data_IF_615555360113
#
_entry.id   IF_615555360113
#
_cell.length_a   1.000
_cell.length_b   1.000
_cell.length_c   1.000
_cell.angle_alpha   90.00
_cell.angle_beta   90.00
_cell.angle_gamma   90.00
#
_symmetry.space_group_name_H-M   'P 1'
#
loop_
_entity.id
_entity.type
_entity.pdbx_description
1 polymer ?
#
# COMPACT_ATOMS: atom_id res chain seq x y z
N UNK A 1 20.85 -4.61 7.65
CA UNK A 1 22.09 -5.16 7.28
C UNK A 1 22.38 -5.18 6.46
N UNK A 2 23.94 -4.02 6.38
CA UNK A 2 24.50 -4.21 5.12
C UNK A 2 25.45 -5.21 4.69
N UNK A 3 25.25 -5.74 3.34
CA UNK A 3 25.57 -6.46 2.82
C UNK A 3 27.55 -6.52 2.91
N UNK A 4 27.55 -5.03 1.86
CA UNK A 4 28.96 -4.57 1.71
C UNK A 4 29.49 -3.42 2.18
N UNK A 5 30.62 -2.49 2.28
CA UNK A 5 31.20 -1.41 2.59
C UNK A 5 30.61 -0.69 1.23
N UNK A 6 30.56 -1.22 0.29
CA UNK A 6 29.86 -0.27 -1.14
C UNK A 6 28.62 0.33 -0.83
N UNK A 7 27.62 -0.66 0.08
CA UNK A 7 25.91 -0.11 0.18
C UNK A 7 26.22 0.54 1.41
N UNK A 8 27.14 0.71 2.44
CA UNK A 8 27.63 1.45 3.66
C UNK A 8 27.32 2.74 2.45
N UNK A 9 28.78 2.81 1.83
CA UNK A 9 29.10 4.23 1.19
C UNK A 9 27.92 4.80 0.49
N UNK A 10 27.47 3.78 -0.49
CA UNK A 10 25.98 4.58 -1.01
C UNK A 10 24.55 4.66 -0.11
N UNK A 11 24.55 4.21 1.20
CA UNK A 11 23.61 4.89 1.67
C UNK A 11 24.51 6.05 2.21
N UNK A 12 25.06 6.41 2.81
CA UNK A 12 25.30 7.48 3.19
C UNK A 12 25.48 8.84 2.09
N UNK A 13 25.48 8.45 0.85
CA UNK A 13 25.40 9.48 -0.12
C UNK A 13 23.57 9.80 -0.47
N UNK A 14 23.10 9.02 -0.06
CA UNK A 14 21.64 9.37 -0.15
C UNK A 14 21.13 10.68 1.09
N UNK A 15 20.48 11.27 0.07
CA UNK A 15 19.93 12.71 0.27
C UNK A 15 18.40 12.63 1.40
N UNK A 16 17.52 11.70 1.07
CA UNK A 16 17.18 11.41 1.81
C UNK A 16 16.51 10.00 1.76
N UNK A 17 16.96 9.06 2.52
CA UNK A 17 16.76 7.39 2.91
C UNK A 17 15.33 7.58 3.64
N UNK A 18 14.62 6.81 3.04
CA UNK A 18 13.38 6.39 3.44
C UNK A 18 13.82 4.75 4.43
N UNK A 19 13.95 4.36 5.28
CA UNK A 19 13.61 3.01 6.18
C UNK A 19 12.24 1.93 5.67
N UNK A 20 12.77 1.18 5.43
CA UNK A 20 11.64 -0.16 5.19
C UNK A 20 10.04 0.26 5.89
N UNK A 21 9.93 0.33 7.06
CA UNK A 21 8.84 0.48 7.82
C UNK A 21 8.04 1.96 7.17
N UNK A 22 8.45 3.13 6.93
CA UNK A 22 8.23 4.58 6.90
C UNK A 22 7.66 4.27 4.94
N UNK A 23 8.49 3.52 4.27
CA UNK A 23 8.35 3.40 2.90
C UNK A 23 6.97 2.03 2.82
N UNK A 24 6.85 1.04 3.53
CA UNK A 24 5.80 0.26 3.54
C UNK A 24 4.46 0.94 4.02
N UNK A 25 5.07 1.80 5.15
CA UNK A 25 3.71 3.03 5.55
C UNK A 25 3.16 4.30 4.84
N UNK A 26 3.67 4.92 4.21
CA UNK A 26 3.86 5.77 2.50
C UNK A 26 3.18 4.92 1.90
N UNK A 27 3.28 3.59 1.40
CA UNK A 27 2.71 2.94 0.65
C UNK A 27 1.13 2.36 0.92
N UNK A 28 0.99 2.14 2.29
CA UNK A 28 -0.10 1.91 2.77
C UNK A 28 -1.21 2.81 2.46
N UNK A 29 -0.71 3.98 2.63
CA UNK A 29 -1.19 5.63 3.12
C UNK A 29 -1.99 5.91 1.80
N UNK A 30 -0.88 5.94 0.51
CA UNK A 30 -1.24 5.77 -0.93
C UNK A 30 -2.55 4.79 -1.23
N UNK A 31 -2.19 3.92 -1.02
CA UNK A 31 -2.95 2.50 -1.76
C UNK A 31 -4.65 2.71 -1.06
N UNK A 32 -4.39 2.84 0.41
CA UNK A 32 -5.67 3.09 1.35
C UNK A 32 -6.48 4.58 0.85
N UNK A 33 -6.22 5.54 0.84
CA UNK A 33 -6.71 6.76 0.60
C UNK A 33 -6.81 6.80 -1.35
N UNK A 34 -5.56 6.38 -1.87
CA UNK A 34 -5.69 7.40 -3.13
C UNK A 34 -7.15 6.44 -4.13
N UNK A 35 -7.30 5.37 -4.00
CA UNK A 35 -8.55 4.60 -5.27
C UNK A 35 -10.02 5.13 -3.87
N UNK A 36 -10.22 5.31 -2.74
CA UNK A 36 -11.31 6.42 -2.60
C UNK A 36 -11.49 7.34 -2.93
N UNK A 37 -10.71 8.28 -3.32
CA UNK A 37 -10.44 9.76 -3.70
C UNK A 37 -10.72 9.58 -5.15
N UNK A 38 -10.12 8.96 -5.79
CA UNK A 38 -10.01 8.32 -7.34
C UNK A 38 -11.95 8.33 -8.05
N UNK A 39 -12.83 7.60 -7.17
CA UNK A 39 -14.53 7.24 -7.31
C UNK A 39 -14.57 8.66 -6.30
N UNK A 40 -13.93 9.49 -5.51
CA UNK A 40 -14.96 10.31 -5.17
C UNK A 40 -15.11 11.66 -6.30
N UNK A 41 -13.51 11.78 -6.97
CA UNK A 41 -13.29 12.34 -8.15
C UNK A 41 -14.38 12.46 -9.40
N UNK A 42 -14.09 10.89 -9.45
CA UNK A 42 -15.27 10.34 -10.80
C UNK A 42 -16.62 10.87 -10.40
N UNK A 43 -16.85 10.19 -9.43
CA UNK A 43 -18.75 10.90 -8.80
C UNK A 43 -18.90 12.21 -9.26
N UNK A 44 -18.37 13.10 -8.81
CA UNK A 44 -18.16 14.82 -8.77
C UNK A 44 -17.81 14.95 -10.07
N UNK A 45 -17.31 14.43 -10.67
CA UNK A 45 -17.11 14.62 -12.70
C UNK A 45 -18.38 14.22 -13.44
N UNK A 46 -18.94 13.25 -12.89
CA UNK A 46 -19.84 12.23 -13.70
C UNK A 46 -21.25 13.16 -13.28
N UNK A 47 -21.68 13.41 -12.60
CA UNK A 47 -22.85 13.11 -11.62
C UNK A 47 -23.29 14.56 -11.43
N UNK A 48 -22.14 16.29 -11.37
CA UNK A 48 -22.77 17.46 -11.01
C UNK A 48 -23.17 18.07 -9.54
N UNK A 49 -24.35 16.96 -9.42
CA UNK A 49 -25.41 17.12 -8.19
C UNK A 49 -24.72 15.90 -6.94
N UNK A 50 -23.78 15.31 -7.00
CA UNK A 50 -24.26 14.05 -6.42
C UNK A 50 -23.99 13.93 -4.81
N UNK A 51 -25.02 12.85 -4.11
CA UNK A 51 -25.60 12.96 -3.18
C UNK A 51 -23.76 13.59 -1.84
N UNK A 52 -23.98 14.82 -1.29
CA UNK A 52 -22.46 15.29 -1.03
C UNK A 52 -22.49 14.23 0.46
N UNK A 53 -23.46 13.18 1.16
CA UNK A 53 -23.56 12.87 1.88
C UNK A 53 -22.54 11.31 1.78
N UNK A 54 -22.96 10.77 0.46
CA UNK A 54 -22.37 9.74 0.00
C UNK A 54 -20.64 9.89 0.06
N UNK A 55 -20.30 11.36 -0.95
CA UNK A 55 -19.28 11.21 -1.20
C UNK A 55 -18.59 11.80 0.13
N UNK A 56 -19.18 12.44 1.00
CA UNK A 56 -18.41 12.29 2.63
C UNK A 56 -18.14 11.46 3.48
N UNK A 57 -18.73 10.22 3.15
CA UNK A 57 -18.22 8.83 3.44
C UNK A 57 -17.64 7.81 2.89
N UNK A 58 -17.65 8.27 1.67
CA UNK A 58 -16.28 7.46 1.00
C UNK A 58 -15.12 8.14 0.98
N UNK A 59 -15.05 9.34 0.92
CA UNK A 59 -13.52 10.00 1.72
C UNK A 59 -13.10 10.09 3.30
N UNK A 60 -14.09 10.10 3.97
CA UNK A 60 -13.82 8.99 5.26
C UNK A 60 -13.51 7.99 5.33
N UNK A 61 -14.39 7.18 4.88
CA UNK A 61 -13.62 5.75 4.99
C UNK A 61 -12.65 5.71 3.58
N UNK A 62 -11.89 6.28 3.52
CA UNK A 62 -10.77 6.07 2.48
C UNK A 62 -9.32 7.07 3.56
N UNK A 63 -9.98 8.02 4.14
CA UNK A 63 -9.18 8.55 5.17
C UNK A 63 -8.90 7.21 6.29
N UNK A 64 -9.92 6.73 6.71
CA UNK A 64 -9.46 5.61 8.18
C UNK A 64 -8.92 4.41 6.82
N UNK A 65 -8.93 4.44 5.96
CA UNK A 65 -8.51 3.06 4.98
C UNK A 65 -6.69 3.33 4.90
N UNK A 66 -6.49 4.48 4.54
CA UNK A 66 -5.33 5.09 4.87
C UNK A 66 -4.48 4.99 6.10
N UNK A 67 -4.92 5.54 7.26
CA UNK A 67 -4.54 4.96 8.56
C UNK A 67 -4.01 4.29 8.92
N UNK A 68 -5.19 2.89 8.60
CA UNK A 68 -4.65 1.99 8.78
C UNK A 68 -3.86 1.03 8.26
N UNK A 69 -4.07 1.33 6.70
CA UNK A 69 -2.83 0.84 5.93
C UNK A 69 -1.43 1.35 6.25
N UNK A 70 -1.52 2.66 6.68
CA UNK A 70 -0.31 3.23 7.39
C UNK A 70 0.02 2.74 8.29
N UNK A 71 -0.40 2.36 9.49
CA UNK A 71 -0.09 1.80 10.79
C UNK A 71 0.11 0.61 10.36
N UNK A 72 -0.78 -0.47 10.08
CA UNK A 72 -0.27 -1.47 10.13
C UNK A 72 0.82 -1.79 8.92
N UNK A 73 0.77 -0.91 7.65
CA UNK A 73 1.98 -1.02 6.46
C UNK A 73 3.44 -0.68 7.60
N UNK A 74 3.58 -0.13 8.95
CA UNK A 74 4.70 0.76 9.46
C UNK A 74 5.10 -0.69 10.54
N UNK A 75 4.12 -1.39 10.60
CA UNK A 75 4.53 -1.88 12.19
C UNK A 75 4.56 -2.99 11.87
N UNK A 76 3.37 -4.04 10.90
CA UNK A 76 3.79 -5.09 10.62
C UNK A 76 4.19 -5.91 9.54
N UNK A 77 4.06 -5.35 8.51
CA UNK A 77 4.75 -5.80 7.44
C UNK A 77 5.68 -5.60 7.05
N UNK A 78 7.07 -5.06 7.73
CA UNK A 78 8.47 -4.97 7.41
C UNK A 78 8.78 -5.87 8.54
N UNK A 79 8.76 -6.34 9.69
CA UNK A 79 8.47 -7.68 10.61
C UNK A 79 8.54 -8.61 9.54
N UNK A 80 7.30 -8.87 9.41
CA UNK A 80 6.27 -10.13 8.47
C UNK A 80 7.55 -10.69 7.31
N UNK A 81 8.24 -9.38 6.46
CA UNK A 81 8.80 -9.39 5.70
C UNK A 81 10.03 -9.74 5.63
N UNK A 82 11.23 -9.44 6.93
CA UNK A 82 12.06 -9.79 7.50
C UNK A 82 11.71 -11.33 7.83
N UNK A 83 10.81 -11.79 8.44
CA UNK A 83 10.28 -13.57 9.03
C UNK A 83 10.66 -13.94 7.54
N UNK A 84 9.75 -13.70 6.40
CA UNK A 84 9.77 -14.21 5.16
C UNK A 84 11.20 -14.49 4.39
N UNK A 85 12.21 -13.67 4.68
CA UNK A 85 13.21 -13.65 4.00
C UNK A 85 14.05 -14.36 3.94
N UNK A 86 13.97 -15.44 5.25
CA UNK A 86 14.57 -16.62 6.15
C UNK A 86 14.04 -17.92 5.19
N UNK A 87 13.25 -17.74 4.16
CA UNK A 87 12.83 -18.82 3.81
C UNK A 87 13.34 -19.16 2.64
N UNK A 88 13.04 -20.11 1.87
CA UNK A 88 13.64 -20.67 0.13
C UNK A 88 12.87 -19.80 -0.77
N UNK A 89 13.21 -19.19 -1.74
CA UNK A 89 12.55 -18.57 -2.93
C UNK A 89 10.92 -18.87 -3.35
N UNK A 90 11.51 -20.27 -3.33
CA UNK A 90 10.11 -21.04 -3.73
C UNK A 90 8.38 -20.71 -2.82
N UNK A 91 9.04 -20.48 -1.40
CA UNK A 91 8.14 -20.57 -0.54
C UNK A 91 7.52 -19.08 -0.56
N UNK A 92 8.31 -17.88 -0.88
CA UNK A 92 8.53 -16.72 -0.21
C UNK A 92 7.74 -15.76 -0.99
N UNK A 93 6.93 -16.21 -2.51
CA UNK A 93 6.23 -16.01 -3.23
C UNK A 93 4.40 -16.11 -2.73
N UNK A 94 4.35 -16.92 -2.38
CA UNK A 94 3.02 -17.23 -1.85
C UNK A 94 2.67 -16.46 -0.27
N UNK A 95 3.94 -16.10 0.17
CA UNK A 95 3.64 -15.74 1.69
C UNK A 95 3.83 -14.11 1.36
N UNK A 96 4.50 -13.52 0.94
CA UNK A 96 4.30 -12.15 -0.10
C UNK A 96 3.14 -11.54 -0.45
N UNK A 97 2.64 -12.62 -1.26
CA UNK A 97 0.42 -12.45 -1.73
C UNK A 97 -0.40 -12.61 -0.20
N UNK A 98 -0.03 -13.69 0.25
CA UNK A 98 -0.72 -13.95 1.87
C UNK A 98 -0.12 -12.49 2.76
N UNK A 99 0.80 -12.01 3.06
CA UNK A 99 0.87 -10.70 3.31
C UNK A 99 0.33 -9.34 3.08
N UNK A 100 0.62 -9.38 1.92
CA UNK A 100 -0.58 -8.51 1.27
C UNK A 100 -2.14 -8.26 1.13
N UNK A 101 -2.52 -9.54 1.06
CA UNK A 101 -3.86 -10.38 1.34
C UNK A 101 -4.47 -9.92 2.81
N UNK A 102 -3.52 -10.64 4.14
CA UNK A 102 -4.31 -9.97 5.45
C UNK A 102 -4.04 -8.62 5.37
N UNK A 103 -3.00 -7.87 5.06
CA UNK A 103 -2.89 -6.13 5.43
C UNK A 103 -4.02 -5.48 4.70
N UNK A 104 -4.11 -6.03 3.31
CA UNK A 104 -5.24 -5.25 2.70
C UNK A 104 -6.65 -6.01 3.25
N UNK A 105 -6.71 -6.95 3.43
CA UNK A 105 -8.10 -6.79 4.03
C UNK A 105 -8.56 -6.25 5.47
N UNK A 106 -7.66 -6.09 6.13
CA UNK A 106 -7.69 -5.56 7.56
C UNK A 106 -7.63 -3.91 7.12
N UNK A 107 -7.13 -3.38 6.42
CA UNK A 107 -7.37 -2.28 5.55
C UNK A 107 -9.09 -1.60 5.53
N UNK A 108 -9.04 -2.59 4.07
CA UNK A 108 -10.35 -2.48 3.69
C UNK A 108 -11.06 -2.68 4.59
N UNK A 109 -11.53 -3.40 5.55
CA UNK A 109 -12.40 -4.21 6.09
C UNK A 109 -12.34 -2.59 7.41
N UNK A 110 -11.42 -2.01 7.78
CA UNK A 110 -11.62 -0.64 8.33
C UNK A 110 -12.34 0.75 8.03
N UNK A 111 -11.48 0.45 6.65
CA UNK A 111 -12.91 1.88 5.78
C UNK A 111 -14.34 1.45 5.52
N UNK A 112 -14.78 -0.27 5.62
CA UNK A 112 -15.97 -0.34 5.01
C UNK A 112 -16.76 -0.44 6.04
N UNK A 113 -15.66 -0.52 7.65
CA UNK A 113 -16.75 -0.21 8.30
C UNK A 113 -18.15 1.19 8.60
N UNK A 114 -17.35 2.44 7.77
CA UNK A 114 -18.38 3.42 7.57
C UNK A 114 -19.70 3.37 6.73
N UNK A 115 -19.68 2.03 5.69
CA UNK A 115 -20.61 1.54 4.99
C UNK A 115 -21.30 0.53 5.52
N UNK A 116 -21.64 0.43 6.53
CA UNK A 116 -21.87 -1.04 7.10
C UNK A 116 -21.54 -2.04 7.20
N UNK A 117 -21.96 -2.81 8.16
CA UNK A 117 -20.94 -4.25 8.32
C UNK A 117 -20.80 -5.09 7.24
N UNK A 118 -21.83 -5.23 6.27
CA UNK A 118 -21.81 -6.10 5.52
C UNK A 118 -20.63 -5.43 4.04
N UNK A 119 -20.89 -4.51 3.75
CA UNK A 119 -19.66 -3.19 3.31
C UNK A 119 -18.57 -3.61 3.79
N UNK A 120 -18.03 -3.91 5.30
CA UNK A 120 -16.64 -3.91 5.62
C UNK A 120 -15.94 -5.36 5.76
N UNK A 121 -16.87 -6.97 4.87
CA UNK A 121 -16.61 -7.68 4.53
C UNK A 121 -16.26 -7.38 3.18
N UNK A 122 -17.25 -7.22 2.19
CA UNK A 122 -16.86 -6.99 0.66
C UNK A 122 -15.47 -6.09 0.82
N UNK A 123 -15.43 -4.79 1.36
CA UNK A 123 -14.35 -3.96 1.19
C UNK A 123 -13.12 -4.78 1.97
N UNK A 124 -13.03 -5.57 2.88
CA UNK A 124 -11.94 -6.18 3.19
C UNK A 124 -11.58 -7.52 2.46
N UNK A 125 -12.55 -8.08 1.29
CA UNK A 125 -12.05 -9.02 0.75
C UNK A 125 -11.71 -8.16 -0.81
N UNK A 126 -11.98 -6.91 -1.23
CA UNK A 126 -11.67 -6.35 -2.27
C UNK A 126 -10.01 -5.70 -1.40
N UNK A 127 -10.06 -5.41 -1.11
CA UNK A 127 -8.77 -4.73 0.06
C UNK A 127 -7.60 -5.91 -0.33
N UNK A 128 -7.94 -6.91 0.83
CA UNK A 128 -7.55 -8.04 0.09
C UNK A 128 -6.42 -8.73 -0.40
N UNK A 129 -7.50 -8.61 -2.26
CA UNK A 129 -7.22 -9.07 -3.76
C UNK A 129 -6.31 -7.81 -3.96
N UNK A 130 -6.43 -7.12 -3.34
CA UNK A 130 -5.86 -5.54 -3.83
C UNK A 130 -4.14 -5.50 -3.63
N UNK A 131 -4.05 -5.43 -2.14
CA UNK A 131 -2.91 -5.96 -1.17
C UNK A 131 -2.34 -7.24 -1.72
N UNK A 132 -2.84 -8.54 -2.15
CA UNK A 132 -2.47 -9.39 -2.64
C UNK A 132 -1.42 -8.76 -3.96
N UNK A 133 -2.20 -8.50 -4.78
CA UNK A 133 -1.00 -8.25 -6.22
C UNK A 133 -0.23 -7.07 -6.13
N UNK A 134 -0.40 -5.88 -4.68
CA UNK A 134 0.21 -4.63 -4.88
C UNK A 134 1.66 -4.86 -3.94
N UNK A 135 1.63 -6.01 -2.63
CA UNK A 135 2.76 -5.76 -1.86
C UNK A 135 3.82 -7.04 -2.55
N UNK A 136 3.25 -8.11 -3.31
CA UNK A 136 4.49 -8.53 -3.55
C UNK A 136 5.28 -7.61 -5.13
N UNK A 137 4.77 -7.18 -5.64
CA UNK A 137 4.87 -5.62 -6.71
C UNK A 137 5.93 -5.10 -5.81
N UNK A 138 5.61 -4.26 -4.92
CA UNK A 138 6.05 -3.32 -4.24
C UNK A 138 7.50 -3.92 -3.11
N UNK A 139 7.37 -5.25 -2.73
CA UNK A 139 8.62 -6.06 -2.33
C UNK A 139 9.66 -6.39 -3.16
N UNK A 140 9.63 -6.55 -4.64
CA UNK A 140 10.09 -6.93 -5.63
C UNK A 140 11.10 -5.78 -6.14
N UNK A 141 10.26 -4.71 -6.49
CA UNK A 141 10.44 -3.60 -6.94
C UNK A 141 11.58 -3.01 -5.68
N UNK A 142 11.10 -2.63 -4.37
CA UNK A 142 12.05 -2.19 -3.36
C UNK A 142 13.03 -3.13 -2.87
N UNK A 143 13.16 -4.39 -3.47
CA UNK A 143 14.53 -5.45 -3.23
C UNK A 143 15.37 -5.11 -4.06
N UNK A 144 14.85 -4.28 -5.41
CA UNK A 144 16.36 -4.28 -6.63
C UNK A 144 16.92 -2.58 -6.34
N UNK A 145 16.02 -2.08 -5.44
CA UNK A 145 16.57 -0.57 -5.33
C UNK A 145 16.90 -0.01 -4.16
N UNK A 146 16.80 -0.78 -3.22
CA UNK A 146 17.42 -0.96 -1.94
C UNK A 146 18.56 -0.45 -1.77
N UNK A 147 19.49 0.20 -0.82
CA UNK A 147 20.95 0.00 -0.62
C UNK A 147 20.38 -0.55 1.19
N UNK A 148 20.56 -1.85 1.78
CA UNK A 148 20.39 -2.31 2.74
C UNK A 148 19.19 -2.11 2.70
N UNK A 149 18.53 -1.73 4.35
CA UNK A 149 17.29 -1.25 4.73
C UNK A 149 16.44 -0.06 3.99
N UNK A 150 17.26 0.80 3.32
CA UNK A 150 16.87 1.80 2.60
C UNK A 150 16.45 1.89 1.63
N UNK A 151 15.82 2.82 1.10
CA UNK A 151 15.54 3.26 -0.33
C UNK A 151 15.24 4.72 -0.39
N UNK A 152 15.95 5.16 -1.48
CA UNK A 152 15.67 6.90 -1.82
C UNK A 152 14.50 7.23 -2.26
N UNK A 153 14.21 8.65 -1.49
CA UNK A 153 12.90 9.17 -1.97
C UNK A 153 12.11 9.14 -2.96
N UNK A 154 13.69 9.88 -3.99
CA UNK A 154 13.37 9.91 -5.40
C UNK A 154 13.08 8.37 -6.24
N UNK A 155 13.01 7.00 -5.40
CA UNK A 155 13.20 6.29 -6.43
C UNK A 155 11.92 5.74 -6.02
N UNK A 156 11.41 5.78 -4.60
CA UNK A 156 10.10 5.25 -3.62
C UNK A 156 8.61 5.86 -4.36
N UNK A 157 8.93 7.22 -4.67
CA UNK A 157 7.69 7.88 -4.65
C UNK A 157 7.11 7.45 -6.31
N UNK A 158 7.90 7.17 -7.53
CA UNK A 158 7.61 7.22 -8.63
C UNK A 158 7.00 5.73 -8.65
N UNK A 159 7.53 4.43 -7.44
CA UNK A 159 6.85 3.44 -7.49
C UNK A 159 5.94 2.90 -6.90
N UNK A 160 5.18 3.82 -5.81
CA UNK A 160 4.62 3.96 -4.71
C UNK A 160 3.40 4.38 -5.59
N UNK A 161 3.57 5.94 -6.33
CA UNK A 161 2.48 6.03 -7.46
C UNK A 161 2.49 5.14 -8.45
N UNK A 162 2.98 4.72 -9.19
CA UNK A 162 3.16 4.09 -10.12
C UNK A 162 2.28 2.79 -10.09
N UNK A 163 1.96 2.29 -9.24
CA UNK A 163 1.43 0.79 -8.66
C UNK A 163 0.16 1.71 -8.17
N UNK A 164 -0.35 2.44 -7.25
CA UNK A 164 -1.58 2.84 -6.72
C UNK A 164 -2.03 3.21 -7.81
N UNK A 165 -1.56 4.40 -8.92
CA UNK A 165 -2.12 5.13 -9.86
C UNK A 165 -2.71 4.02 -11.13
N UNK A 166 -1.83 2.90 -11.21
CA UNK A 166 -2.52 2.07 -12.49
C UNK A 166 -3.36 1.10 -11.68
N UNK A 167 -3.40 1.34 -10.44
CA UNK A 167 -4.76 0.47 -9.62
C UNK A 167 -5.68 1.66 -9.45
N UNK A 168 -5.58 2.32 -9.12
CA UNK A 168 -6.73 3.46 -9.56
C UNK A 168 -7.08 3.80 -10.95
N UNK A 169 -6.41 3.14 -12.07
CA UNK A 169 -6.86 3.42 -13.44
C UNK A 169 -7.73 2.64 -13.73
N UNK A 170 -7.42 1.31 -13.26
CA UNK A 170 -7.76 0.07 -13.35
C UNK A 170 -9.40 -0.47 -12.93
N UNK A 171 -9.42 0.69 -11.76
CA UNK A 171 -10.59 0.74 -10.74
C UNK A 171 -11.87 1.70 -11.59
N UNK A 172 -11.40 2.87 -12.15
CA UNK A 172 -11.76 3.81 -12.73
C UNK A 172 -12.57 3.41 -14.74
N UNK A 173 -11.64 2.14 -15.13
CA UNK A 173 -12.11 1.95 -16.04
C UNK A 173 -11.28 2.85 -17.21
N UNK A 174 -10.03 3.29 -17.20
CA UNK A 174 -9.23 3.92 -18.09
C UNK A 174 -8.12 2.60 -18.63
#
# INVERSE_FOLDING_TARGET
>A
MFKNDDQRRKARLMTRPIDLRNAFGYFGLMIGSLPPLAFVLKALLANGSGNTGLLLLIAAAGIVTGIVGFRIGRSFVPDALRYISTFSLGSRLPLWILLGFVWGAVSGAAGGLFIFLIGSIFAGILGGLVGAMTVPTMVVLHSLLREGDLIETKHFLPIAFGITLTFCGYLLGL
#
